data_IF_638545023191
#
_entry.id   IF_638545023191
#
_cell.length_a   1.000
_cell.length_b   1.000
_cell.length_c   1.000
_cell.angle_alpha   90.00
_cell.angle_beta   90.00
_cell.angle_gamma   90.00
#
_symmetry.space_group_name_H-M   'P 1'
#
loop_
_entity.id
_entity.type
_entity.pdbx_description
1 polymer ?
#
# COMPACT_ATOMS: atom_id res chain seq x y z
N UNK A 1 -11.06 10.83 8.21
CA UNK A 1 -11.18 9.89 7.59
C UNK A 1 -10.09 9.49 6.20
N UNK A 2 -10.68 10.74 5.01
CA UNK A 2 -9.45 10.82 4.31
C UNK A 2 -8.40 11.21 4.52
N UNK A 3 -8.04 11.65 5.34
CA UNK A 3 -6.61 12.39 6.10
C UNK A 3 -5.48 11.59 6.56
N UNK A 4 -6.94 9.71 7.69
CA UNK A 4 -6.02 8.89 8.27
C UNK A 4 -5.74 8.32 6.84
N UNK A 5 -6.88 8.30 6.07
CA UNK A 5 -6.28 7.17 4.80
C UNK A 5 -4.97 7.63 4.20
N UNK A 6 -4.65 8.73 3.80
CA UNK A 6 -4.03 9.86 3.26
C UNK A 6 -2.55 9.53 4.10
N UNK A 7 -3.03 9.51 5.20
CA UNK A 7 -0.99 9.35 6.16
C UNK A 7 -0.64 8.24 5.67
N UNK A 8 -1.53 6.82 6.06
CA UNK A 8 -1.32 5.22 6.01
C UNK A 8 -0.56 5.42 4.62
N UNK A 9 -1.21 5.83 3.19
CA UNK A 9 -1.09 5.71 2.34
C UNK A 9 0.43 6.58 1.96
N UNK A 10 0.83 7.78 2.66
CA UNK A 10 1.85 8.00 2.27
C UNK A 10 3.45 7.50 2.96
N UNK A 11 2.66 7.16 4.62
CA UNK A 11 3.80 6.46 5.01
C UNK A 11 4.59 5.06 4.12
N UNK A 12 3.15 4.26 3.77
CA UNK A 12 3.70 3.29 2.89
C UNK A 12 4.63 3.61 1.85
N UNK A 13 3.87 4.90 1.08
CA UNK A 13 5.11 5.39 0.03
C UNK A 13 6.42 5.76 0.25
N UNK A 14 6.58 6.05 1.56
CA UNK A 14 7.79 6.83 2.22
C UNK A 14 8.72 5.47 2.59
N UNK A 15 7.40 4.55 3.13
CA UNK A 15 8.96 3.18 3.58
C UNK A 15 9.18 2.28 2.29
N UNK A 16 8.09 2.46 1.35
CA UNK A 16 8.93 1.50 -0.08
C UNK A 16 9.89 2.37 -0.82
N UNK A 17 9.79 3.60 -0.47
CA UNK A 17 10.79 4.49 -1.53
C UNK A 17 11.78 4.57 -0.60
N UNK A 18 12.19 4.65 0.68
CA UNK A 18 13.41 6.09 1.85
C UNK A 18 14.30 4.74 2.43
N UNK A 19 13.22 3.69 2.92
CA UNK A 19 13.76 2.82 3.43
C UNK A 19 13.89 0.72 2.64
N UNK A 20 12.97 0.65 1.75
CA UNK A 20 13.06 -0.36 1.40
C UNK A 20 13.92 0.28 0.23
N UNK A 21 14.06 1.15 -0.64
CA UNK A 21 14.74 1.84 -1.42
C UNK A 21 14.51 1.14 -2.93
N UNK A 22 12.76 0.67 -2.83
CA UNK A 22 12.47 -0.28 -4.13
C UNK A 22 12.28 1.17 -5.01
N UNK A 23 12.89 0.72 -6.40
CA UNK A 23 12.48 1.22 -7.58
C UNK A 23 11.54 1.62 -8.40
N UNK A 24 10.97 2.37 -8.95
CA UNK A 24 9.93 2.81 -10.08
C UNK A 24 9.45 1.63 -11.11
N UNK A 25 10.39 0.60 -10.99
CA UNK A 25 10.48 -0.61 -12.10
C UNK A 25 9.99 -1.60 -10.91
N UNK A 26 10.17 -1.74 -10.03
CA UNK A 26 9.52 -2.68 -8.61
C UNK A 26 8.33 -1.85 -8.35
N UNK A 27 8.10 -0.62 -8.30
CA UNK A 27 6.90 -0.20 -7.69
C UNK A 27 6.67 0.60 -8.18
N UNK A 28 5.23 1.06 -8.70
CA UNK A 28 4.41 1.75 -9.32
C UNK A 28 3.06 2.13 -8.25
N UNK A 29 2.64 3.43 -7.92
CA UNK A 29 1.90 4.06 -7.28
C UNK A 29 1.11 4.75 -7.85
N UNK A 30 0.00 5.10 -7.63
CA UNK A 30 -0.80 6.29 -8.69
C UNK A 30 -2.38 6.54 -7.62
N UNK A 31 -2.57 7.90 -8.00
CA UNK A 31 -3.22 8.53 -6.09
C UNK A 31 -4.21 9.56 -7.72
N UNK A 32 -5.46 9.38 -7.34
CA UNK A 32 -6.07 9.82 -8.30
C UNK A 32 -7.82 10.36 -7.48
N UNK A 33 -7.99 11.73 -7.69
CA UNK A 33 -9.44 11.64 -7.05
C UNK A 33 -10.02 10.92 -6.47
N UNK A 34 -9.56 10.53 -5.55
CA UNK A 34 -10.28 9.56 -4.32
C UNK A 34 -9.88 8.11 -4.40
N UNK A 35 -8.96 7.26 -5.44
CA UNK A 35 -8.33 6.37 -5.40
C UNK A 35 -7.18 6.81 -5.25
N UNK A 36 -6.67 5.11 -4.54
CA UNK A 36 -5.02 5.25 -4.92
C UNK A 36 -4.96 3.87 -5.06
N UNK A 37 -3.91 3.32 -5.35
CA UNK A 37 -3.32 1.97 -6.11
C UNK A 37 -2.08 1.84 -5.90
N UNK A 38 -1.49 0.61 -5.80
CA UNK A 38 -0.15 0.22 -5.69
C UNK A 38 -0.01 -1.39 -6.86
N UNK A 39 0.76 -0.89 -7.47
CA UNK A 39 1.10 -2.00 -8.48
C UNK A 39 2.84 -2.65 -7.76
N UNK A 40 3.18 -3.72 -7.39
CA UNK A 40 4.58 -4.24 -7.28
C UNK A 40 4.47 -5.59 -8.00
N UNK A 41 5.70 -5.30 -8.10
CA UNK A 41 6.41 -6.50 -9.24
C UNK A 41 7.21 -7.28 -8.55
N UNK A 42 6.54 -8.25 -7.90
CA UNK A 42 7.03 -9.16 -7.54
C UNK A 42 8.13 -10.42 -7.82
N UNK A 43 8.57 -10.16 -9.16
CA UNK A 43 9.45 -10.84 -10.11
C UNK A 43 11.03 -10.10 -10.11
N UNK A 44 10.60 -8.62 -9.79
CA UNK A 44 11.41 -8.01 -9.38
C UNK A 44 12.04 -7.46 -7.92
N UNK A 45 11.74 -8.00 -7.18
CA UNK A 45 12.01 -8.36 -5.54
C UNK A 45 12.96 -9.43 -5.58
N UNK A 46 14.31 -9.23 -4.50
CA UNK A 46 14.60 -10.38 -3.91
C UNK A 46 13.94 -11.12 -2.57
N UNK A 47 14.45 -12.10 -2.33
CA UNK A 47 13.49 -12.72 -0.90
C UNK A 47 13.58 -11.70 -0.04
N UNK A 48 14.59 -10.76 0.88
CA UNK A 48 14.29 -9.64 1.52
C UNK A 48 13.14 -8.54 1.36
N UNK A 49 13.21 -7.95 0.00
CA UNK A 49 12.67 -7.25 0.02
C UNK A 49 11.10 -7.41 -0.14
N UNK A 50 10.40 -9.31 -0.97
CA UNK A 50 9.13 -9.94 -0.98
C UNK A 50 8.81 -9.86 0.37
N UNK A 51 9.50 -10.22 1.49
CA UNK A 51 8.97 -10.32 2.79
C UNK A 51 8.31 -9.13 3.51
N UNK A 52 9.68 -8.00 3.12
CA UNK A 52 9.38 -6.46 3.72
C UNK A 52 7.99 -6.11 3.20
N UNK A 53 7.88 -6.14 1.68
CA UNK A 53 6.62 -5.78 1.05
C UNK A 53 5.57 -6.60 1.24
N UNK A 54 5.39 -8.01 1.37
CA UNK A 54 4.16 -8.93 2.31
C UNK A 54 3.57 -7.82 3.81
N UNK A 55 4.89 -7.95 4.43
CA UNK A 55 4.42 -7.13 5.51
C UNK A 55 3.93 -5.99 6.16
N UNK A 56 4.55 -5.04 4.86
CA UNK A 56 4.09 -3.69 4.47
C UNK A 56 2.35 -3.78 4.35
N UNK A 57 1.79 -4.55 2.87
CA UNK A 57 1.19 -4.41 2.54
C UNK A 57 -0.13 -5.29 3.43
N UNK A 58 0.58 -6.09 4.53
CA UNK A 58 -0.67 -6.46 5.26
C UNK A 58 -1.08 -5.51 6.19
N UNK A 59 0.07 -4.98 7.09
CA UNK A 59 -0.13 -3.28 7.57
C UNK A 59 -0.78 -2.44 7.28
N UNK A 60 -0.47 -2.44 6.04
CA UNK A 60 -1.57 -0.99 5.65
C UNK A 60 -3.28 -1.99 5.68
N UNK A 61 -3.23 -3.11 4.76
CA UNK A 61 -4.44 -3.54 4.69
C UNK A 61 -5.16 -3.38 5.91
N UNK A 62 -4.53 -4.13 7.04
CA UNK A 62 -4.81 -4.29 8.34
C UNK A 62 -5.57 -2.62 9.24
N UNK A 63 -4.62 -1.52 8.70
CA UNK A 63 -5.08 0.01 8.90
C UNK A 63 -6.52 0.37 8.37
N UNK A 64 -6.53 -0.33 7.06
CA UNK A 64 -7.22 0.19 5.96
C UNK A 64 -9.04 -0.26 6.74
N UNK A 65 -8.35 -1.68 7.26
CA UNK A 65 -9.49 -2.62 7.36
C UNK A 65 -10.24 -1.88 8.71
N UNK A 66 -9.44 -1.63 9.65
CA UNK A 66 -9.62 -0.95 10.73
C UNK A 66 -10.80 0.39 10.44
N UNK A 67 -10.17 1.38 9.71
CA UNK A 67 -10.96 2.36 8.76
C UNK A 67 -12.41 2.06 8.79
N UNK A 68 -12.28 0.81 7.47
CA UNK A 68 -13.72 0.49 7.40
C UNK A 68 -14.44 -0.10 8.08
N UNK A 69 -14.10 -0.86 9.16
CA UNK A 69 -14.98 -1.18 10.23
C UNK A 69 -15.34 -0.39 10.89
N UNK A 70 -15.26 1.00 11.25
CA UNK A 70 -15.30 2.16 11.98
C UNK A 70 -16.47 2.54 11.36
N UNK A 71 -16.49 2.64 9.61
CA UNK A 71 -17.03 3.89 8.77
C UNK A 71 -17.37 2.92 7.23
N UNK A 72 -18.34 1.86 7.23
CA UNK A 72 -18.35 0.98 5.91
C UNK A 72 -18.69 1.22 5.03
N UNK A 73 -19.51 2.68 4.83
CA UNK A 73 -19.85 3.44 3.73
C UNK A 73 -19.29 4.01 2.90
N UNK A 74 -17.95 4.69 3.19
CA UNK A 74 -17.10 5.38 2.68
C UNK A 74 -16.09 4.84 1.91
N UNK A 75 -15.25 3.68 2.07
CA UNK A 75 -14.43 3.09 1.90
C UNK A 75 -14.06 1.93 1.43
N UNK A 76 -13.79 1.22 -0.05
CA UNK A 76 -13.43 0.04 -0.99
C UNK A 76 -12.09 -0.24 -0.92
N UNK A 77 -12.15 -1.44 -0.69
CA UNK A 77 -10.86 -2.14 -0.82
C UNK A 77 -10.86 -3.21 -1.66
N UNK A 78 -9.70 -3.14 -2.55
CA UNK A 78 -9.39 -4.81 -3.18
C UNK A 78 -8.08 -4.37 -3.61
N UNK A 79 -8.33 -6.18 -3.13
CA UNK A 79 -6.66 -6.79 -3.69
C UNK A 79 -6.69 -8.06 -4.38
N UNK A 80 -5.61 -8.20 -5.31
CA UNK A 80 -5.85 -8.72 -6.75
C UNK A 80 -4.39 -9.05 -6.94
N UNK A 81 -3.63 -10.39 -6.91
CA UNK A 81 -2.50 -10.99 -7.11
C UNK A 81 -2.75 -11.53 -8.83
N UNK A 82 -1.91 -11.08 -9.32
CA UNK A 82 -1.72 -10.91 -10.76
C UNK A 82 -1.03 -11.75 -11.59
#
# INVERSE_FOLDING_TARGET
MCSAISVYLINTVNTFTEILKLGCDKLKFHFESGDASFEINYDLLNETEMIQVDILMKSLLFALESIRNENIKHLKINYREV
#
